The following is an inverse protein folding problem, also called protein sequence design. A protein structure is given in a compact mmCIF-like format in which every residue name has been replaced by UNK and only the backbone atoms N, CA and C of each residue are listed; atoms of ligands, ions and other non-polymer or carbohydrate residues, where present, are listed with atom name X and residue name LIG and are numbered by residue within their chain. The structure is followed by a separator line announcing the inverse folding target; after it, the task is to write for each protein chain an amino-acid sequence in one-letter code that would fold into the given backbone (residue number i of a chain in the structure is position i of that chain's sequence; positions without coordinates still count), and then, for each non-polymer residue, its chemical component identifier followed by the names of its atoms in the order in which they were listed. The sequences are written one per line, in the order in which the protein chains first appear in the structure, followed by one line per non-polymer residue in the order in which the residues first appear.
data_IF_160051265022
#
_entry.id   IF_160051265022
#
_cell.length_a   1.000
_cell.length_b   1.000
_cell.length_c   1.000
_cell.angle_alpha   90.00
_cell.angle_beta   90.00
_cell.angle_gamma   90.00
#
_symmetry.space_group_name_H-M   'P 1'
#
loop_
_entity.id
_entity.type
_entity.pdbx_description
1 polymer ?
#
# COMPACT_ATOMS: atom_id res chain seq x y z
N UNK A 1 -18.44 -29.89 -36.24
CA UNK A 1 -19.12 -28.65 -35.67
C UNK A 1 -18.28 -27.91 -34.32
N UNK A 2 -17.73 -26.78 -34.58
CA UNK A 2 -16.94 -26.46 -33.75
C UNK A 2 -17.46 -25.25 -32.43
N UNK A 3 -17.69 -25.99 -31.42
CA UNK A 3 -18.98 -25.08 -30.22
C UNK A 3 -17.41 -24.26 -29.96
N UNK A 4 -17.70 -22.68 -30.71
CA UNK A 4 -16.80 -21.69 -29.92
C UNK A 4 -17.62 -21.39 -28.45
N UNK A 5 -16.49 -21.72 -27.54
CA UNK A 5 -16.90 -21.28 -26.31
C UNK A 5 -16.83 -19.33 -26.03
N UNK A 6 -17.80 -19.38 -25.96
CA UNK A 6 -18.37 -17.61 -25.75
C UNK A 6 -17.34 -17.43 -24.35
N UNK A 7 -16.07 -16.93 -24.49
CA UNK A 7 -15.83 -16.24 -23.31
C UNK A 7 -15.96 -15.51 -22.77
N UNK A 8 -17.10 -15.45 -21.69
CA UNK A 8 -17.54 -14.08 -20.52
C UNK A 8 -16.39 -13.73 -20.09
N UNK A 9 -15.86 -12.15 -20.59
CA UNK A 9 -14.72 -11.61 -19.99
C UNK A 9 -15.45 -10.80 -18.89
N UNK A 10 -15.32 -11.39 -17.89
CA UNK A 10 -15.42 -10.74 -16.77
C UNK A 10 -14.98 -9.38 -16.36
N UNK A 11 -14.80 -8.05 -16.80
CA UNK A 11 -13.85 -7.10 -16.29
C UNK A 11 -13.83 -6.84 -14.84
N UNK A 12 -12.47 -7.66 -14.14
CA UNK A 12 -12.22 -7.54 -12.91
C UNK A 12 -12.05 -5.94 -12.79
N UNK A 13 -13.20 -4.99 -12.30
CA UNK A 13 -12.92 -3.82 -11.28
C UNK A 13 -11.99 -3.76 -9.86
N UNK A 14 -11.00 -3.67 -9.98
CA UNK A 14 -10.33 -3.38 -8.81
C UNK A 14 -10.68 -1.70 -8.45
N UNK A 15 -11.05 -1.53 -6.86
CA UNK A 15 -11.47 -0.02 -6.95
C UNK A 15 -10.27 0.52 -6.71
N UNK A 16 -9.88 1.83 -6.86
CA UNK A 16 -9.08 2.43 -6.55
C UNK A 16 -8.40 2.82 -5.43
N UNK A 17 -7.50 2.15 -5.09
CA UNK A 17 -6.79 2.03 -3.78
C UNK A 17 -7.11 0.77 -3.01
N UNK A 18 -7.35 -0.42 -3.61
CA UNK A 18 -7.84 -1.65 -3.16
C UNK A 18 -6.61 -2.32 -2.53
N UNK A 19 -5.35 -2.42 -3.63
CA UNK A 19 -4.09 -2.76 -3.57
C UNK A 19 -3.27 -1.66 -2.57
N UNK A 20 -3.90 -0.57 -1.87
CA UNK A 20 -3.07 0.62 -1.76
C UNK A 20 -2.82 0.51 0.07
N UNK A 21 -1.92 -1.02 0.50
CA UNK A 21 -1.70 -0.96 1.83
C UNK A 21 -1.25 0.34 2.07
N UNK A 22 -1.81 0.93 3.31
CA UNK A 22 -1.30 1.92 4.05
C UNK A 22 -0.48 1.43 5.11
N UNK A 23 0.71 2.74 5.81
CA UNK A 23 1.41 2.48 6.61
C UNK A 23 0.67 2.22 7.95
N UNK A 24 -0.46 2.22 8.15
CA UNK A 24 -0.95 2.01 9.07
C UNK A 24 -1.15 0.71 9.70
N UNK A 25 -0.92 -0.46 8.79
CA UNK A 25 -1.08 -1.82 9.18
C UNK A 25 0.27 -2.08 8.99
N UNK A 26 0.93 -1.21 8.70
CA UNK A 26 2.72 -1.52 8.87
C UNK A 26 3.23 -2.71 10.34
N UNK A 27 3.84 -3.36 10.17
CA UNK A 27 4.47 -3.94 10.85
C UNK A 27 5.87 -2.89 11.20
N UNK A 28 6.10 -1.92 10.44
CA UNK A 28 7.59 -1.14 10.74
C UNK A 28 7.20 0.26 11.00
N UNK A 29 5.79 0.37 11.06
CA UNK A 29 5.46 1.70 11.06
C UNK A 29 4.84 1.84 13.02
N UNK A 30 5.42 2.70 13.26
CA UNK A 30 5.48 3.68 14.55
C UNK A 30 4.06 4.25 14.45
N UNK A 31 2.70 4.43 14.71
CA UNK A 31 1.59 5.27 14.75
C UNK A 31 1.77 6.12 15.93
N UNK A 32 2.67 6.07 17.27
CA UNK A 32 2.72 6.63 18.28
C UNK A 32 4.29 6.73 18.58
N UNK A 33 4.94 6.75 17.67
CA UNK A 33 6.64 7.50 17.74
C UNK A 33 6.31 8.61 16.84
N UNK A 34 5.87 9.70 16.83
CA UNK A 34 6.06 10.82 16.54
C UNK A 34 6.66 11.92 16.50
N UNK A 35 7.08 12.93 15.25
CA UNK A 35 7.91 13.67 15.48
C UNK A 35 7.00 14.87 15.82
N UNK A 36 7.58 16.18 15.86
CA UNK A 36 6.80 17.55 16.51
C UNK A 36 5.96 18.02 15.15
N UNK A 37 6.67 17.44 13.94
CA UNK A 37 5.18 17.54 12.54
C UNK A 37 4.07 16.73 12.85
N UNK A 38 4.11 15.32 13.61
CA UNK A 38 3.25 14.29 13.50
C UNK A 38 3.05 13.34 12.27
N UNK A 39 4.34 13.39 12.20
CA UNK A 39 4.64 12.26 11.09
C UNK A 39 5.61 11.12 12.22
N UNK A 40 5.02 9.86 11.42
CA UNK A 40 5.24 8.73 12.34
C UNK A 40 6.94 8.24 12.04
N UNK A 41 7.38 7.39 12.85
CA UNK A 41 8.78 6.81 12.33
C UNK A 41 7.96 5.05 11.34
N UNK A 42 9.27 4.96 10.74
CA UNK A 42 9.30 3.90 9.88
C UNK A 42 10.66 3.46 10.64
N UNK A 43 10.80 2.19 10.83
CA UNK A 43 11.80 1.23 11.12
C UNK A 43 12.76 0.51 9.96
N UNK A 44 11.93 0.16 9.10
CA UNK A 44 12.55 -0.32 8.01
C UNK A 44 13.11 0.65 7.30
N UNK A 45 12.94 1.79 6.74
CA UNK A 45 13.59 2.92 6.41
C UNK A 45 14.43 4.05 7.14
N UNK A 46 14.28 3.65 8.64
CA UNK A 46 14.54 4.41 9.30
C UNK A 46 14.03 6.46 9.01
N UNK A 47 13.02 6.65 8.67
CA UNK A 47 12.61 7.75 8.15
C UNK A 47 11.54 7.98 9.00
N UNK A 48 11.10 9.07 8.66
CA UNK A 48 9.90 9.72 9.59
C UNK A 48 8.62 10.10 8.40
N UNK A 49 7.29 9.33 7.98
CA UNK A 49 6.64 10.45 7.06
C UNK A 49 5.11 10.60 7.64
N UNK A 50 4.36 10.73 6.76
CA UNK A 50 2.80 10.40 7.10
C UNK A 50 2.21 8.96 6.25
N UNK A 51 0.97 8.57 7.12
CA UNK A 51 0.96 7.40 5.68
C UNK A 51 0.48 7.74 4.89
N UNK A 52 -0.30 8.89 4.16
CA UNK A 52 -0.62 9.67 3.00
C UNK A 52 0.44 9.56 2.09
N UNK A 53 2.11 9.92 2.19
CA UNK A 53 3.10 10.12 2.06
C UNK A 53 3.20 8.36 0.79
N UNK A 54 3.01 7.33 1.46
CA UNK A 54 3.56 6.40 1.29
C UNK A 54 4.82 5.48 1.01
N UNK A 55 5.66 6.53 1.66
CA UNK A 55 7.20 6.91 0.72
C UNK A 55 7.79 5.35 1.68
N UNK A 56 7.02 4.80 2.89
CA UNK A 56 7.76 3.57 3.31
C UNK A 56 6.62 2.56 3.32
N UNK A 57 5.98 2.31 2.12
CA UNK A 57 5.06 1.55 1.44
C UNK A 57 5.25 1.17 0.72
N UNK A 58 5.56 0.03 0.19
CA UNK A 58 5.81 -0.59 -1.13
C UNK A 58 6.99 -0.26 -1.66
N UNK A 59 7.94 0.89 -1.26
CA UNK A 59 9.41 0.67 -1.84
C UNK A 59 10.31 -0.38 -1.07
N UNK A 60 11.10 -1.05 -1.96
CA UNK A 60 12.22 -2.34 -1.59
C UNK A 60 13.24 -1.39 -1.39
N UNK A 61 13.45 -1.45 0.06
CA UNK A 61 15.37 -0.95 0.51
C UNK A 61 15.95 -2.02 -0.75
N UNK A 62 16.47 -1.19 -1.25
CA UNK A 62 18.14 -1.91 -1.84
C UNK A 62 18.97 -2.23 -1.37
#
# INVERSE_FOLDING_TARGET
MKNKANEIKTKICIPKGFFGGNCSGCRYWEEYNRDSSGRAFCSYYDDWYYPSERRGCFARKE
#
